data_IF_341465916123
#
_entry.id   IF_341465916123
#
_cell.length_a   1.000
_cell.length_b   1.000
_cell.length_c   1.000
_cell.angle_alpha   90.00
_cell.angle_beta   90.00
_cell.angle_gamma   90.00
#
_symmetry.space_group_name_H-M   'P 1'
#
loop_
_entity.id
_entity.type
_entity.pdbx_description
1 polymer ?
#
# COMPACT_ATOMS: atom_id res chain seq x y z
N UNK A 1 -3.72 -13.82 6.61
CA UNK A 1 -3.62 -13.85 5.33
C UNK A 1 -4.07 -15.13 4.63
N UNK A 2 -3.71 -16.14 4.39
CA UNK A 2 -4.15 -16.91 4.00
C UNK A 2 -5.75 -17.23 3.40
N UNK A 3 -6.59 -17.20 4.47
CA UNK A 3 -7.61 -17.00 4.48
C UNK A 3 -8.57 -16.33 3.47
N UNK A 4 -7.97 -14.83 2.72
CA UNK A 4 -8.25 -14.09 2.02
C UNK A 4 -7.76 -14.55 1.00
N UNK A 5 -6.59 -14.89 0.57
CA UNK A 5 -6.25 -15.41 -1.07
C UNK A 5 -7.10 -16.15 -1.82
N UNK A 6 -7.20 -17.68 -0.78
CA UNK A 6 -7.95 -18.68 -1.21
C UNK A 6 -9.58 -18.27 -1.64
N UNK A 7 -10.25 -17.35 -1.04
CA UNK A 7 -11.50 -17.09 -1.07
C UNK A 7 -11.25 -15.90 -2.41
N UNK A 8 -10.89 -14.82 -3.17
CA UNK A 8 -10.27 -14.69 -4.43
C UNK A 8 -10.24 -15.65 -5.19
N UNK A 9 -8.98 -16.64 -5.02
CA UNK A 9 -8.97 -17.79 -5.95
C UNK A 9 -9.99 -18.36 -6.28
N UNK A 10 -10.92 -18.96 -5.61
CA UNK A 10 -12.52 -19.59 -5.46
C UNK A 10 -13.55 -18.75 -6.11
N UNK A 11 -13.24 -17.15 -6.16
CA UNK A 11 -14.12 -16.26 -6.62
C UNK A 11 -14.41 -16.31 -8.63
N UNK A 12 -15.36 -15.51 -8.78
CA UNK A 12 -15.51 -15.35 -10.22
C UNK A 12 -14.11 -14.29 -10.96
N UNK A 13 -13.44 -13.96 -9.84
CA UNK A 13 -12.39 -12.41 -9.96
C UNK A 13 -11.65 -13.08 -10.65
N UNK A 14 -10.83 -12.65 -12.22
CA UNK A 14 -10.26 -12.76 -13.21
C UNK A 14 -8.79 -12.36 -12.11
N UNK A 15 -7.74 -12.83 -12.03
CA UNK A 15 -6.65 -12.74 -11.33
C UNK A 15 -5.17 -12.98 -12.35
N UNK A 16 -4.73 -11.44 -12.46
CA UNK A 16 -3.51 -11.58 -13.41
C UNK A 16 -1.91 -11.28 -12.89
N UNK A 17 -1.47 -12.28 -12.55
CA UNK A 17 -0.35 -12.40 -11.73
C UNK A 17 0.19 -12.01 -12.50
N UNK A 18 1.57 -11.65 -12.51
CA UNK A 18 3.24 -11.23 -12.90
C UNK A 18 3.25 -10.09 -13.93
N UNK A 19 2.28 -9.18 -13.70
CA UNK A 19 1.58 -8.05 -14.97
C UNK A 19 1.91 -6.93 -13.85
N UNK A 20 1.47 -5.41 -14.67
CA UNK A 20 1.58 -4.34 -15.12
C UNK A 20 0.56 -3.03 -15.69
N UNK A 21 -0.14 -2.58 -14.94
CA UNK A 21 -0.78 -1.86 -15.48
C UNK A 21 0.08 -0.90 -16.23
N UNK A 22 0.66 -0.47 -17.07
CA UNK A 22 1.21 0.29 -18.20
C UNK A 22 0.65 1.94 -18.80
N UNK A 23 -0.76 1.37 -18.84
CA UNK A 23 -1.34 2.65 -19.35
C UNK A 23 -2.87 3.10 -18.98
N UNK A 24 -3.52 3.78 -18.43
CA UNK A 24 -4.74 3.82 -18.34
C UNK A 24 -5.36 5.19 -19.42
N UNK A 25 -6.13 5.09 -20.18
CA UNK A 25 -6.53 5.38 -21.28
C UNK A 25 -8.17 5.79 -21.24
N UNK A 26 -8.65 6.94 -21.83
CA UNK A 26 -9.80 6.88 -21.97
C UNK A 26 -9.77 8.88 -22.36
N UNK A 27 -11.45 9.44 -22.83
CA UNK A 27 -11.54 11.17 -23.06
C UNK A 27 -12.42 11.53 -22.28
N UNK A 28 -12.01 12.31 -20.99
CA UNK A 28 -13.14 12.79 -19.99
C UNK A 28 -13.28 11.79 -18.95
N UNK A 29 -13.09 10.60 -19.05
CA UNK A 29 -13.23 9.14 -18.15
C UNK A 29 -12.27 7.96 -18.17
N UNK A 30 -12.31 7.18 -17.77
CA UNK A 30 -11.41 5.51 -17.55
C UNK A 30 -12.18 5.08 -18.74
N UNK A 31 -12.01 4.47 -19.81
CA UNK A 31 -12.97 3.33 -21.12
C UNK A 31 -11.84 2.21 -20.80
N UNK A 32 -9.85 2.13 -20.56
CA UNK A 32 -9.36 1.56 -21.07
C UNK A 32 -8.14 1.20 -20.25
N UNK A 33 -7.80 -0.09 -19.69
CA UNK A 33 -6.79 -0.30 -18.66
C UNK A 33 -5.58 -0.89 -20.10
N UNK A 34 -4.47 -0.78 -20.07
CA UNK A 34 -3.16 -1.69 -21.01
C UNK A 34 -2.67 -2.33 -19.71
N UNK A 35 -2.33 -3.65 -19.74
CA UNK A 35 -2.08 -4.50 -18.77
C UNK A 35 -0.45 -5.08 -19.92
N UNK A 36 0.53 -5.65 -18.93
CA UNK A 36 1.56 -5.97 -19.65
C UNK A 36 1.88 -7.27 -19.06
N UNK A 37 1.93 -7.94 -19.72
CA UNK A 37 2.50 -9.57 -18.89
C UNK A 37 4.04 -9.82 -18.70
N UNK A 38 4.60 -9.83 -17.32
CA UNK A 38 6.01 -9.63 -17.74
C UNK A 38 6.37 -11.15 -17.98
N UNK A 39 5.78 -12.40 -17.91
CA UNK A 39 6.20 -13.28 -18.64
C UNK A 39 6.28 -13.39 -20.01
N UNK A 40 5.14 -13.15 -20.73
CA UNK A 40 4.67 -13.43 -21.88
C UNK A 40 5.54 -12.20 -22.52
N UNK A 41 5.60 -11.13 -22.10
CA UNK A 41 5.94 -9.97 -23.08
C UNK A 41 5.04 -9.16 -23.79
N UNK A 42 3.77 -9.68 -23.57
CA UNK A 42 2.16 -9.02 -24.24
C UNK A 42 1.94 -8.01 -23.93
N UNK A 43 1.45 -7.23 -24.49
CA UNK A 43 -0.21 -6.15 -23.79
C UNK A 43 -1.26 -7.15 -23.87
N UNK A 44 -1.74 -6.78 -23.03
CA UNK A 44 -3.56 -6.93 -23.20
C UNK A 44 -4.10 -5.40 -22.78
N UNK A 45 -5.23 -5.52 -23.22
CA UNK A 45 -6.60 -4.26 -23.43
C UNK A 45 -7.80 -4.67 -22.69
N UNK A 46 -7.97 -3.98 -21.48
CA UNK A 46 -9.04 -4.56 -21.16
C UNK A 46 -9.94 -2.93 -21.18
N UNK A 47 -11.13 -3.28 -21.79
CA UNK A 47 -11.80 -2.38 -21.38
C UNK A 47 -12.60 -2.54 -19.95
N UNK A 48 -13.09 -1.40 -19.65
CA UNK A 48 -12.90 -0.94 -17.53
C UNK A 48 -13.93 0.05 -17.65
N UNK A 49 -14.72 0.68 -17.05
CA UNK A 49 -15.52 1.52 -16.24
C UNK A 49 -14.43 2.05 -15.21
N UNK A 50 -13.49 1.66 -14.63
CA UNK A 50 -12.83 1.89 -13.31
C UNK A 50 -11.97 1.86 -12.96
N UNK A 51 -10.84 2.38 -12.45
CA UNK A 51 -8.95 1.58 -12.51
C UNK A 51 -9.45 1.74 -10.61
N UNK A 52 -9.27 0.80 -9.83
CA UNK A 52 -8.78 1.03 -8.26
C UNK A 52 -7.10 0.68 -7.98
N UNK A 53 -6.91 2.00 -7.88
CA UNK A 53 -5.23 1.47 -7.13
C UNK A 53 -5.24 1.06 -5.80
N UNK A 54 -4.74 0.03 -5.77
CA UNK A 54 -4.29 -0.25 -4.02
C UNK A 54 -2.59 -0.68 -3.59
N UNK A 55 -1.64 0.08 -4.25
CA UNK A 55 -0.06 0.07 -4.66
C UNK A 55 0.25 0.17 -3.42
N UNK A 56 0.15 0.13 -2.82
CA UNK A 56 0.39 1.17 -1.02
C UNK A 56 0.30 2.46 -1.53
N UNK A 57 1.26 2.93 -0.35
CA UNK A 57 1.38 4.33 0.09
C UNK A 57 2.68 5.18 0.69
N UNK A 58 3.00 6.09 0.27
CA UNK A 58 3.94 7.42 0.57
C UNK A 58 3.95 7.99 1.51
N UNK A 59 3.77 7.60 2.94
CA UNK A 59 3.39 8.74 3.89
C UNK A 59 4.77 9.98 3.47
N UNK A 60 3.88 11.46 3.37
CA UNK A 60 4.71 12.44 3.21
C UNK A 60 5.46 12.55 4.85
N UNK A 61 6.54 12.36 4.78
CA UNK A 61 7.42 12.30 6.15
C UNK A 61 7.21 13.63 6.43
N UNK A 62 6.32 14.24 7.62
CA UNK A 62 6.80 15.33 8.29
C UNK A 62 8.23 15.40 8.59
N UNK A 63 9.22 15.97 9.16
CA UNK A 63 10.42 15.99 9.44
C UNK A 63 10.77 15.15 10.78
N UNK A 64 10.28 14.14 10.82
CA UNK A 64 10.09 13.33 12.37
C UNK A 64 11.50 13.02 12.92
N UNK A 65 12.50 13.00 12.11
CA UNK A 65 14.07 13.34 12.32
C UNK A 65 14.61 14.16 13.07
N UNK A 66 13.80 15.41 12.74
CA UNK A 66 14.29 16.97 13.04
C UNK A 66 13.74 17.02 14.59
N UNK A 67 12.81 16.25 15.04
CA UNK A 67 12.35 16.61 16.35
C UNK A 67 12.88 15.29 17.43
N UNK A 68 13.83 14.75 17.14
CA UNK A 68 14.27 14.10 18.46
C UNK A 68 13.65 12.60 18.61
N UNK A 69 12.37 12.30 17.95
CA UNK A 69 11.39 10.92 18.24
C UNK A 69 12.47 10.12 17.56
N UNK A 70 12.47 8.68 18.71
CA UNK A 70 12.86 7.45 18.59
C UNK A 70 12.27 6.90 16.97
N UNK A 71 12.66 6.23 16.01
CA UNK A 71 12.25 5.35 14.74
C UNK A 71 12.74 3.76 15.02
N UNK A 72 11.98 3.66 14.40
CA UNK A 72 11.69 1.99 14.12
C UNK A 72 11.91 2.24 12.48
N UNK A 73 12.94 1.66 11.85
CA UNK A 73 13.40 1.84 10.50
C UNK A 73 13.64 3.50 9.90
N UNK A 74 13.18 3.86 8.68
CA UNK A 74 12.94 5.49 8.42
C UNK A 74 12.04 5.95 9.03
N UNK A 75 10.78 5.29 9.21
CA UNK A 75 9.45 5.64 8.91
C UNK A 75 8.38 5.69 10.12
N UNK A 76 8.53 4.58 11.03
CA UNK A 76 7.69 4.52 12.17
C UNK A 76 7.82 5.11 13.24
N UNK A 77 7.14 5.48 14.37
CA UNK A 77 7.51 5.73 15.37
C UNK A 77 7.05 5.10 16.67
N UNK A 78 8.55 5.03 16.90
CA UNK A 78 9.05 3.74 18.29
C UNK A 78 7.62 4.53 19.62
N UNK A 79 6.84 3.76 20.21
CA UNK A 79 6.03 3.68 21.19
C UNK A 79 5.96 2.98 22.36
N UNK A 80 5.30 3.45 23.36
CA UNK A 80 5.48 2.08 24.53
C UNK A 80 4.43 1.84 24.45
N UNK A 81 3.61 0.60 25.33
CA UNK A 81 2.33 0.73 25.78
C UNK A 81 1.05 1.51 25.70
N UNK A 82 1.69 2.51 26.15
CA UNK A 82 0.60 3.87 26.37
C UNK A 82 0.13 4.49 25.57
N UNK A 83 1.03 4.40 24.43
CA UNK A 83 1.68 5.10 23.04
C UNK A 83 2.69 6.36 23.23
N UNK A 84 2.99 6.33 24.47
CA UNK A 84 4.37 7.86 24.47
C UNK A 84 5.33 7.37 23.83
N UNK A 85 6.16 8.32 23.38
CA UNK A 85 6.87 8.91 22.15
C UNK A 85 8.80 8.81 23.61
N UNK A 86 9.43 8.77 22.59
CA UNK A 86 11.01 9.07 23.44
C UNK A 86 11.20 10.54 23.84
N UNK A 87 9.70 11.13 23.56
CA UNK A 87 9.66 12.59 24.01
C UNK A 87 8.76 12.76 24.80
N UNK A 88 8.87 13.60 25.73
CA UNK A 88 8.06 13.71 26.94
C UNK A 88 6.80 14.59 26.29
N UNK A 89 6.19 14.22 26.42
CA UNK A 89 4.68 15.06 26.56
C UNK A 89 4.49 14.94 25.01
N UNK A 90 4.74 13.89 24.27
CA UNK A 90 4.77 13.20 22.64
C UNK A 90 4.23 12.22 23.13
N UNK A 91 2.89 12.02 22.05
CA UNK A 91 2.71 10.67 22.04
C UNK A 91 2.34 10.68 20.05
N UNK A 92 1.99 9.29 20.07
CA UNK A 92 1.64 8.76 18.76
C UNK A 92 0.46 7.57 18.86
N UNK A 93 -0.49 7.50 17.67
CA UNK A 93 -1.45 6.63 17.23
C UNK A 93 -1.87 6.12 15.71
N UNK A 94 -2.15 4.95 15.59
CA UNK A 94 -2.61 4.83 14.37
C UNK A 94 -1.40 4.34 13.67
N UNK A 95 -1.73 4.09 12.20
CA UNK A 95 -0.54 3.49 11.41
C UNK A 95 1.14 3.75 11.60
N UNK A 96 1.12 4.88 11.75
CA UNK A 96 2.48 5.56 12.00
C UNK A 96 3.25 5.05 13.24
N UNK A 97 2.56 4.50 13.83
CA UNK A 97 3.40 4.01 15.49
C UNK A 97 4.02 2.65 15.13
N UNK A 98 5.01 2.18 15.78
CA UNK A 98 5.45 0.69 16.21
C UNK A 98 5.73 0.30 17.86
N UNK A 99 5.35 -0.75 17.74
CA UNK A 99 5.63 -1.39 19.29
C UNK A 99 5.84 -2.61 19.06
N UNK A 100 6.35 -3.97 19.92
CA UNK A 100 6.23 -5.00 19.77
C UNK A 100 4.83 -5.62 20.20
N UNK A 101 4.54 -6.46 18.97
CA UNK A 101 3.22 -7.20 18.61
C UNK A 101 2.04 -6.30 18.09
N UNK A 102 2.36 -5.18 17.01
CA UNK A 102 2.15 -4.72 16.06
C UNK A 102 2.32 -5.32 14.84
N UNK A 103 1.20 -6.07 13.77
CA UNK A 103 1.10 -6.58 12.71
C UNK A 103 1.85 -5.03 11.77
N UNK A 104 2.46 -5.36 11.31
CA UNK A 104 3.24 -4.83 10.14
C UNK A 104 2.66 -4.90 8.63
#
# INVERSE_FOLDING_TARGET
>A
MEKNVEAVMKSPIEVHFDSEVTSIEGDGQVERAVVYDNRTLKKQVFDVDAVIVNIGFQPKITPLPKWGIELEGERLIKVKADMSTSVRGIYACGDIVSYPGKDK
#
